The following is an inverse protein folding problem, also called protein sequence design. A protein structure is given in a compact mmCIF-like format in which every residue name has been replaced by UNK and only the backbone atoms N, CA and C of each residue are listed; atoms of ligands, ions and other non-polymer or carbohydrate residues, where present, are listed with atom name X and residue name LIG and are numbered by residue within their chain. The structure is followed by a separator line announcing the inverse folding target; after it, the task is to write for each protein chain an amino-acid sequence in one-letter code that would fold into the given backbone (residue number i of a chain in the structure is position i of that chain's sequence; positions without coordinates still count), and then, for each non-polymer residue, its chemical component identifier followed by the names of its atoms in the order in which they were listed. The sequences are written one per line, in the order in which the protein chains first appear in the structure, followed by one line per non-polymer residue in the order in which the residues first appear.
data_IF_478773058683
#
_entry.id   IF_478773058683
#
_cell.length_a   1.000
_cell.length_b   1.000
_cell.length_c   1.000
_cell.angle_alpha   90.00
_cell.angle_beta   90.00
_cell.angle_gamma   90.00
#
_symmetry.space_group_name_H-M   'P 1'
#
loop_
_entity.id
_entity.type
_entity.pdbx_description
1 polymer ?
#
# COMPACT_ATOMS: atom_id res chain seq x y z
N UNK A 1 -5.82 26.62 -20.49
CA UNK A 1 -7.73 27.15 -19.91
C UNK A 1 -6.79 26.60 -18.73
N UNK A 2 -7.15 27.25 -17.34
CA UNK A 2 -6.92 26.50 -16.60
C UNK A 2 -7.69 24.75 -16.07
N UNK A 3 -6.88 23.73 -15.97
CA UNK A 3 -7.63 22.57 -16.01
C UNK A 3 -8.57 22.68 -15.18
N UNK A 4 -9.40 21.91 -15.26
CA UNK A 4 -10.91 21.47 -14.62
C UNK A 4 -10.32 20.84 -13.37
N UNK A 5 -11.41 20.70 -12.02
CA UNK A 5 -11.11 19.62 -11.45
C UNK A 5 -10.90 18.39 -11.57
N UNK A 6 -9.75 17.51 -11.73
CA UNK A 6 -9.78 15.99 -12.17
C UNK A 6 -10.17 15.16 -11.38
N UNK A 7 -11.13 13.94 -12.00
CA UNK A 7 -11.33 12.93 -11.60
C UNK A 7 -10.15 12.64 -10.81
N UNK A 8 -10.07 11.51 -9.66
CA UNK A 8 -9.11 10.61 -9.56
C UNK A 8 -9.35 9.33 -9.18
N UNK A 9 -8.62 8.26 -9.52
CA UNK A 9 -8.69 6.59 -9.36
C UNK A 9 -7.29 6.80 -8.65
N UNK A 10 -7.16 6.37 -8.15
CA UNK A 10 -6.28 5.71 -7.18
C UNK A 10 -6.65 3.76 -6.88
N UNK A 11 -5.47 3.31 -7.71
CA UNK A 11 -5.38 1.52 -7.74
C UNK A 11 -4.25 0.83 -7.20
N UNK A 12 -4.81 0.08 -6.12
CA UNK A 12 -3.71 -0.16 -4.81
C UNK A 12 -3.64 -1.85 -5.03
N UNK A 13 -2.48 -2.01 -5.56
CA UNK A 13 -2.55 -3.86 -5.35
C UNK A 13 -2.13 -4.32 -4.34
N UNK A 14 -1.82 -5.42 -3.89
CA UNK A 14 -1.79 -5.94 -2.31
C UNK A 14 -0.30 -6.99 -2.75
N UNK A 15 0.44 -6.63 -2.22
CA UNK A 15 2.04 -7.74 -1.98
C UNK A 15 2.25 -7.81 -3.50
N UNK A 16 2.78 -6.85 -4.24
CA UNK A 16 2.99 -6.26 -5.51
C UNK A 16 4.27 -5.96 -5.72
N UNK A 17 5.52 -6.67 -6.56
CA UNK A 17 6.38 -6.07 -6.25
C UNK A 17 6.77 -5.73 -7.91
N UNK A 18 7.96 -4.83 -8.32
CA UNK A 18 8.61 -4.31 -9.30
C UNK A 18 9.04 -5.79 -10.30
N UNK A 19 9.22 -6.80 -9.71
CA UNK A 19 9.56 -7.91 -10.58
C UNK A 19 8.70 -8.63 -11.08
N UNK A 20 6.98 -8.18 -10.75
CA UNK A 20 5.60 -9.12 -11.04
C UNK A 20 5.27 -8.34 -12.35
N UNK A 21 5.79 -7.14 -12.95
CA UNK A 21 5.71 -6.38 -13.89
C UNK A 21 6.58 -7.25 -15.44
N UNK A 22 5.77 -7.29 -16.20
CA UNK A 22 6.33 -8.43 -17.79
C UNK A 22 7.28 -7.32 -17.92
N UNK A 23 7.26 -6.15 -17.77
CA UNK A 23 8.23 -5.15 -18.67
C UNK A 23 9.98 -5.46 -17.96
N UNK A 24 10.04 -5.42 -16.33
CA UNK A 24 11.04 -5.87 -15.65
C UNK A 24 11.46 -7.10 -15.39
N UNK A 25 10.66 -8.09 -15.62
CA UNK A 25 11.13 -9.63 -15.34
C UNK A 25 11.47 -10.64 -16.78
N UNK A 26 11.23 -9.63 -17.82
CA UNK A 26 11.57 -10.47 -18.73
C UNK A 26 10.29 -11.17 -19.72
N UNK A 27 9.05 -11.16 -18.85
CA UNK A 27 8.12 -12.00 -19.71
C UNK A 27 7.96 -13.42 -18.82
N UNK A 28 8.16 -13.26 -17.83
CA UNK A 28 7.79 -14.39 -16.78
C UNK A 28 6.49 -14.36 -16.44
N UNK A 29 5.72 -12.92 -15.67
CA UNK A 29 4.09 -12.64 -16.04
C UNK A 29 3.78 -12.30 -17.30
N UNK A 30 2.62 -11.66 -16.66
CA UNK A 30 1.86 -10.91 -18.21
C UNK A 30 1.16 -9.64 -18.00
N UNK A 31 1.41 -8.46 -17.95
CA UNK A 31 1.22 -7.38 -17.28
C UNK A 31 1.11 -6.31 -18.34
N UNK A 32 0.27 -6.53 -19.60
CA UNK A 32 0.39 -5.87 -20.98
C UNK A 32 -0.27 -4.28 -20.68
N UNK A 33 -1.31 -4.06 -20.10
CA UNK A 33 -2.30 -3.13 -19.68
C UNK A 33 -1.49 -2.15 -18.83
N UNK A 34 -0.87 -2.46 -17.83
CA UNK A 34 0.37 -1.87 -16.58
C UNK A 34 1.92 -1.70 -17.40
N UNK A 35 2.03 -2.31 -17.82
CA UNK A 35 3.20 -1.79 -19.21
C UNK A 35 2.62 -0.84 -20.14
N UNK A 36 1.80 -1.01 -20.73
CA UNK A 36 1.49 0.21 -21.71
C UNK A 36 1.18 1.31 -20.88
N UNK A 37 0.93 1.14 -19.65
CA UNK A 37 -0.11 2.41 -19.54
C UNK A 37 1.53 3.37 -18.83
N UNK A 38 2.33 2.42 -18.23
CA UNK A 38 4.11 2.98 -18.34
C UNK A 38 4.03 4.24 -18.98
N UNK A 39 4.29 4.12 -20.30
CA UNK A 39 4.22 4.42 -21.78
C UNK A 39 3.34 6.24 -21.88
N UNK A 40 2.70 5.88 -21.61
CA UNK A 40 1.77 7.42 -21.44
C UNK A 40 1.44 7.72 -19.96
N UNK A 41 2.70 7.38 -19.14
CA UNK A 41 2.31 8.04 -17.77
C UNK A 41 3.70 8.94 -17.32
N UNK A 42 3.81 9.37 -16.03
CA UNK A 42 4.97 10.00 -15.23
C UNK A 42 5.35 8.63 -14.28
N UNK A 43 6.01 7.99 -14.15
CA UNK A 43 6.75 7.03 -13.75
C UNK A 43 7.85 7.03 -12.60
N UNK A 44 8.05 6.56 -11.46
CA UNK A 44 8.83 6.94 -10.33
C UNK A 44 9.62 5.47 -9.78
N UNK A 45 11.15 6.01 -10.06
CA UNK A 45 12.05 4.75 -9.99
C UNK A 45 12.50 4.86 -8.86
N UNK A 46 12.10 5.53 -8.04
CA UNK A 46 12.64 5.84 -6.35
C UNK A 46 11.21 5.91 -5.72
N UNK A 47 10.25 5.05 -5.75
CA UNK A 47 8.88 5.17 -5.03
C UNK A 47 8.46 4.00 -3.77
N UNK A 48 8.34 4.58 -2.92
CA UNK A 48 8.08 3.88 -0.97
C UNK A 48 7.33 3.58 -0.40
N UNK A 49 7.00 2.69 -0.23
CA UNK A 49 5.63 2.16 0.46
C UNK A 49 6.18 3.27 2.02
N UNK A 50 5.08 3.06 3.14
CA UNK A 50 5.64 4.11 3.73
C UNK A 50 5.94 2.86 5.33
N UNK A 51 5.55 1.65 4.83
CA UNK A 51 5.58 0.19 6.08
C UNK A 51 6.19 -0.67 4.87
N UNK A 52 6.70 -2.17 5.29
CA UNK A 52 6.85 -3.17 4.59
C UNK A 52 5.72 -3.97 5.01
N UNK A 53 4.46 -3.87 5.41
CA UNK A 53 3.24 -4.33 5.09
C UNK A 53 2.06 -3.46 4.74
N UNK A 54 1.19 -4.37 4.48
CA UNK A 54 -0.50 -3.52 4.21
C UNK A 54 -1.10 -2.47 4.51
N UNK A 55 -1.23 -2.74 6.27
CA UNK A 55 -2.24 -2.08 7.04
C UNK A 55 -1.65 -0.71 7.07
N UNK A 56 -0.20 -0.81 7.81
CA UNK A 56 0.08 0.55 7.95
C UNK A 56 0.80 1.53 6.72
N UNK A 57 1.03 0.76 5.93
CA UNK A 57 1.64 1.62 4.62
C UNK A 57 -0.31 2.11 4.09
N UNK A 58 -1.01 1.56 3.74
CA UNK A 58 -2.49 2.04 3.67
C UNK A 58 -3.13 3.48 4.22
N UNK A 59 -2.78 2.76 5.65
CA UNK A 59 -3.11 4.42 6.82
C UNK A 59 -2.00 5.49 6.23
N UNK A 60 -0.79 5.62 5.93
CA UNK A 60 -0.19 6.52 5.88
C UNK A 60 -0.72 7.25 4.36
N UNK A 61 -0.99 6.21 3.05
CA UNK A 61 -1.25 6.61 2.06
C UNK A 61 -2.43 7.79 2.12
N UNK A 62 -3.87 7.39 2.98
CA UNK A 62 -4.64 7.98 2.78
C UNK A 62 -4.90 9.46 3.86
N UNK A 63 -3.53 9.35 4.20
CA UNK A 63 -3.49 10.48 5.32
C UNK A 63 -2.73 11.15 5.50
N UNK A 64 -1.46 10.73 4.20
CA UNK A 64 -0.15 11.51 4.73
C UNK A 64 1.00 11.75 5.60
N UNK A 65 0.35 10.62 6.52
CA UNK A 65 1.07 10.81 8.40
C UNK A 65 2.32 9.71 8.30
N UNK A 66 3.05 9.45 9.09
CA UNK A 66 3.73 8.59 9.38
C UNK A 66 2.83 7.28 9.88
N UNK A 67 2.65 6.50 9.68
CA UNK A 67 1.80 4.97 10.20
C UNK A 67 1.88 5.01 11.95
N UNK A 68 2.85 5.06 12.46
CA UNK A 68 2.71 5.00 14.27
C UNK A 68 1.79 6.82 14.42
N UNK A 69 1.83 7.43 13.64
CA UNK A 69 1.19 8.80 14.39
C UNK A 69 -0.49 8.11 14.15
N UNK A 70 -0.64 7.29 13.00
CA UNK A 70 -2.43 7.05 12.64
C UNK A 70 -3.11 6.25 13.85
N UNK A 71 -2.00 5.58 14.76
CA UNK A 71 -2.24 4.41 15.56
C UNK A 71 -2.14 2.94 14.54
N UNK A 72 -2.36 3.29 13.34
CA UNK A 72 -1.95 1.67 12.09
C UNK A 72 -1.08 1.72 12.34
N UNK A 73 -0.57 0.15 13.09
CA UNK A 73 1.15 0.04 13.27
C UNK A 73 0.96 -1.77 13.06
N UNK A 74 -0.02 -2.68 12.67
CA UNK A 74 0.40 -3.52 12.43
C UNK A 74 -0.65 -4.48 11.87
N UNK A 75 -0.76 -5.57 11.29
CA UNK A 75 -1.67 -6.08 10.56
C UNK A 75 -2.71 -6.91 11.88
N UNK A 76 -2.85 -7.24 12.92
CA UNK A 76 -3.14 -7.87 13.75
C UNK A 76 -4.75 -7.45 14.24
N UNK A 77 -5.87 -7.78 13.13
CA UNK A 77 -7.10 -7.27 12.86
C UNK A 77 -7.63 -7.68 14.82
N UNK A 78 -7.47 -8.87 15.06
CA UNK A 78 -7.75 -9.29 16.36
C UNK A 78 -7.23 -8.56 17.45
N UNK A 79 -6.15 -7.90 17.25
CA UNK A 79 -5.90 -7.07 18.45
C UNK A 79 -6.25 -5.34 18.23
N UNK A 80 -7.00 -4.82 16.86
CA UNK A 80 -7.09 -3.65 16.63
C UNK A 80 -6.03 -2.44 16.51
N UNK A 81 -4.63 -3.62 16.09
CA UNK A 81 -3.72 -2.62 15.79
C UNK A 81 -3.52 -2.24 14.14
N UNK A 82 -4.42 -2.40 13.76
CA UNK A 82 -4.66 -1.95 12.40
C UNK A 82 -5.48 -0.94 12.24
N UNK A 83 -6.59 -0.50 13.60
CA UNK A 83 -7.26 0.89 13.33
C UNK A 83 -6.73 2.36 12.87
N UNK A 84 -7.44 3.08 12.09
CA UNK A 84 -6.84 4.46 11.94
C UNK A 84 -7.62 5.32 12.54
N UNK A 85 -6.84 5.70 13.89
CA UNK A 85 -7.48 6.77 15.01
C UNK A 85 -8.34 7.55 14.14
N UNK A 86 -9.72 7.77 15.15
CA UNK A 86 -10.65 8.67 14.74
C UNK A 86 -10.34 10.18 14.38
N UNK A 87 -9.46 10.26 14.77
CA UNK A 87 -9.30 12.00 14.51
C UNK A 87 -8.57 12.51 13.59
N UNK A 88 -7.65 11.03 12.76
CA UNK A 88 -7.11 10.95 11.41
C UNK A 88 -8.01 11.54 10.65
N UNK A 89 -7.83 12.74 9.45
CA UNK A 89 -8.44 12.55 8.21
C UNK A 89 -8.15 12.09 7.40
N UNK A 90 -8.89 11.26 6.79
CA UNK A 90 -8.46 11.01 5.19
C UNK A 90 -8.47 11.49 3.96
N UNK A 91 -8.10 11.26 3.00
CA UNK A 91 -8.02 12.25 1.01
C UNK A 91 -9.34 11.52 0.90
N UNK A 92 -10.18 11.20 1.35
CA UNK A 92 -11.87 10.78 0.77
C UNK A 92 -12.32 12.37 1.55
N UNK A 93 -12.60 12.07 3.16
CA UNK A 93 -12.74 13.02 3.85
C UNK A 93 -12.55 14.69 2.99
N UNK A 94 -11.30 14.65 2.67
CA UNK A 94 -11.22 16.58 2.35
C UNK A 94 -11.62 16.30 1.07
N UNK A 95 -11.53 15.41 0.42
CA UNK A 95 -12.02 15.69 -1.12
C UNK A 95 -13.64 15.34 -1.21
N UNK A 96 -14.39 14.49 -0.33
CA UNK A 96 -15.84 14.79 -0.11
C UNK A 96 -16.28 16.28 0.42
N UNK A 97 -15.23 16.64 1.30
CA UNK A 97 -16.01 17.90 1.89
C UNK A 97 -15.85 19.25 1.00
N UNK A 98 -14.72 18.97 -0.44
CA UNK A 98 -14.68 19.41 -1.51
C UNK A 98 -15.21 19.49 -2.55
N UNK A 99 -16.38 18.39 -2.23
CA UNK A 99 -17.47 18.18 -3.64
C UNK A 99 -17.05 17.45 -4.56
N UNK A 100 -16.29 16.06 -4.45
CA UNK A 100 -16.00 14.81 -5.18
C UNK A 100 -17.29 13.69 -4.54
N UNK A 101 -17.67 12.81 -5.15
CA UNK A 101 -18.19 11.78 -4.72
C UNK A 101 -17.12 11.27 -4.74
N UNK A 102 -17.02 10.08 -3.70
CA UNK A 102 -15.91 9.37 -2.74
C UNK A 102 -16.66 7.56 -3.00
N UNK A 103 -16.04 6.92 -3.61
CA UNK A 103 -16.09 5.47 -3.66
C UNK A 103 -14.63 4.74 -3.19
N UNK A 104 -14.74 3.58 -2.77
CA UNK A 104 -13.90 2.51 -2.07
C UNK A 104 -14.42 1.52 -2.64
N UNK A 105 -13.77 0.81 -3.56
CA UNK A 105 -13.95 -0.54 -4.04
C UNK A 105 -12.89 -1.87 -3.85
N UNK A 106 -12.77 -3.03 -3.04
CA UNK A 106 -12.18 -3.69 -2.39
C UNK A 106 -11.62 -3.89 -1.21
N UNK A 107 -9.70 -4.34 -0.89
CA UNK A 107 -9.96 -4.09 0.53
C UNK A 107 -9.61 -3.15 1.35
N UNK A 108 -10.72 -2.89 2.38
CA UNK A 108 -10.25 -1.63 3.87
C UNK A 108 -8.60 -1.75 4.30
N UNK A 109 -8.72 -2.38 5.12
CA UNK A 109 -8.01 -2.87 6.57
C UNK A 109 -7.31 -2.12 7.44
N UNK A 110 -8.54 -0.59 7.51
CA UNK A 110 -8.03 0.31 8.36
C UNK A 110 -8.92 -0.11 10.00
N UNK A 111 -9.54 -0.61 9.90
CA UNK A 111 -10.82 -1.34 11.03
C UNK A 111 -11.66 -2.08 10.80
N UNK A 112 -10.99 -3.26 10.90
CA UNK A 112 -12.25 -4.62 10.75
C UNK A 112 -13.17 -4.72 11.36
N UNK A 113 -13.87 -4.81 12.52
CA UNK A 113 -14.62 -4.80 13.53
C UNK A 113 -15.46 -3.96 13.91
N UNK A 114 -15.22 -2.85 14.03
CA UNK A 114 -15.89 -1.83 15.02
C UNK A 114 -16.45 -0.54 14.01
N UNK A 115 -17.85 -0.95 14.25
CA UNK A 115 -18.29 0.07 12.62
C UNK A 115 -17.94 1.39 12.71
N UNK A 116 -17.05 2.06 13.46
CA UNK A 116 -16.82 3.54 13.63
C UNK A 116 -15.75 3.92 12.60
N UNK A 117 -14.84 2.60 12.19
CA UNK A 117 -14.02 2.71 11.61
C UNK A 117 -14.44 1.82 10.11
N UNK A 118 -15.50 1.73 9.84
CA UNK A 118 -16.16 2.01 8.10
C UNK A 118 -15.41 2.61 7.03
N UNK A 119 -15.37 2.12 6.15
CA UNK A 119 -15.22 3.47 4.99
C UNK A 119 -16.02 4.14 4.99
N UNK A 120 -17.52 4.20 5.16
CA UNK A 120 -18.68 4.98 5.00
C UNK A 120 -18.32 5.98 5.65
N UNK A 121 -17.79 6.03 7.06
CA UNK A 121 -17.48 6.76 8.17
C UNK A 121 -16.18 7.29 8.45
N UNK A 122 -16.05 6.96 7.31
CA UNK A 122 -14.10 7.82 6.86
C UNK A 122 -14.07 8.10 5.81
N UNK A 123 -14.86 9.02 5.52
CA UNK A 123 -15.17 9.85 3.99
C UNK A 123 -14.97 9.22 2.73
N UNK A 124 -15.79 8.20 2.71
CA UNK A 124 -16.38 7.28 1.47
C UNK A 124 -17.45 7.56 1.33
N UNK A 125 -18.57 8.01 0.18
CA UNK A 125 -19.95 7.55 0.04
C UNK A 125 -20.59 6.19 -0.13
N UNK A 126 -19.73 6.17 -1.26
CA UNK A 126 -20.16 4.81 -1.74
C UNK A 126 -18.71 3.81 -0.77
N UNK A 127 -19.24 2.74 -0.48
CA UNK A 127 -17.95 1.29 -0.16
C UNK A 127 -18.92 -0.14 -0.68
N UNK A 128 -18.00 -0.51 -1.28
CA UNK A 128 -18.39 -2.23 -1.36
C UNK A 128 -16.65 -3.10 -1.22
N UNK A 129 -17.01 -3.21 -0.10
CA UNK A 129 -15.17 -3.12 0.76
C UNK A 129 -15.84 -4.87 1.46
N UNK A 130 -14.50 -5.41 1.98
CA UNK A 130 -14.18 -6.43 2.88
C UNK A 130 -13.31 -5.66 3.86
N UNK A 131 -13.42 -5.15 5.08
CA UNK A 131 -12.93 -4.73 6.19
C UNK A 131 -11.69 -5.37 6.63
N UNK A 132 -11.45 -6.57 6.77
CA UNK A 132 -9.93 -7.18 6.58
C UNK A 132 -8.67 -7.19 6.32
N UNK A 133 -7.50 -8.05 6.43
CA UNK A 133 -6.37 -7.42 5.58
C UNK A 133 -6.31 -8.79 4.41
N UNK A 134 -7.19 -9.78 4.77
CA UNK A 134 -6.82 -10.43 3.95
C UNK A 134 -8.66 -11.57 3.39
N UNK A 135 -9.17 -12.07 2.25
CA UNK A 135 -10.29 -13.16 2.32
C UNK A 135 -9.88 -13.80 1.05
N UNK A 136 -10.91 -14.99 1.14
CA UNK A 136 -11.12 -16.22 0.17
C UNK A 136 -11.95 -15.39 -1.48
N UNK A 137 -11.40 -15.79 -2.44
CA UNK A 137 -11.49 -15.20 -3.63
C UNK A 137 -12.92 -15.49 -4.40
N UNK A 138 -13.37 -16.89 -3.75
CA UNK A 138 -14.44 -16.69 -4.06
C UNK A 138 -15.73 -17.23 -3.08
N UNK A 139 -15.35 -18.09 -1.90
CA UNK A 139 -16.25 -17.65 -0.87
C UNK A 139 -16.11 -16.50 0.28
N UNK A 140 -16.45 -15.04 -0.50
CA UNK A 140 -16.40 -13.81 -0.11
C UNK A 140 -17.35 -13.40 0.64
N UNK A 141 -17.10 -12.46 1.67
CA UNK A 141 -18.55 -12.29 1.76
C UNK A 141 -18.18 -9.87 1.89
N UNK A 142 -18.94 -9.78 1.52
CA UNK A 142 -18.79 -7.81 1.02
C UNK A 142 -19.73 -7.35 1.32
N UNK A 143 -19.55 -5.77 2.02
CA UNK A 143 -19.92 -4.90 3.15
C UNK A 143 -20.08 -3.88 1.87
N UNK A 144 -21.79 -3.36 1.11
CA UNK A 144 -22.14 -2.79 0.50
C UNK A 144 -22.95 -1.62 1.11
N UNK A 145 -21.82 -0.71 1.33
CA UNK A 145 -22.35 0.57 2.49
C UNK A 145 -22.01 -0.08 3.50
N UNK A 146 -23.08 0.50 4.40
CA UNK A 146 -23.61 0.62 5.77
C UNK A 146 -24.69 -0.67 6.20
N UNK A 147 -24.73 -0.89 5.42
CA UNK A 147 -26.56 -1.75 5.30
C UNK A 147 -26.51 -3.05 4.51
N UNK A 148 -25.74 -3.07 4.02
CA UNK A 148 -25.81 -4.47 2.88
C UNK A 148 -24.69 -5.52 3.02
N UNK A 149 -24.96 -6.60 3.35
CA UNK A 149 -23.66 -7.79 3.19
C UNK A 149 -24.07 -8.86 1.81
N UNK A 150 -23.58 -9.01 0.94
CA UNK A 150 -22.98 -9.96 0.09
C UNK A 150 -22.47 -11.07 0.35
N UNK A 151 -22.76 -12.42 -0.52
CA UNK A 151 -21.91 -13.87 0.14
C UNK A 151 -21.45 -14.22 -1.25
N UNK A 152 -20.33 -14.70 -1.65
CA UNK A 152 -19.97 -15.27 -2.81
C UNK A 152 -20.66 -16.12 -3.89
N UNK A 153 -21.50 -15.78 -5.08
CA UNK A 153 -22.08 -16.17 -5.68
C UNK A 153 -21.36 -16.82 -6.94
N UNK A 154 -19.98 -17.70 -6.43
CA UNK A 154 -19.23 -18.25 -7.58
C UNK A 154 -18.32 -17.33 -8.49
N UNK A 155 -18.59 -16.05 -8.49
CA UNK A 155 -17.61 -14.95 -9.49
C UNK A 155 -16.15 -14.86 -9.03
N UNK A 156 -15.03 -14.84 -9.46
CA UNK A 156 -13.87 -14.64 -8.93
C UNK A 156 -13.50 -13.18 -8.38
N UNK A 157 -13.23 -12.79 -7.07
CA UNK A 157 -13.23 -11.71 -6.36
C UNK A 157 -12.43 -10.06 -7.21
N UNK A 158 -11.47 -10.84 -7.73
CA UNK A 158 -11.03 -9.41 -8.79
C UNK A 158 -11.78 -9.26 -9.42
N UNK A 159 -13.00 -9.86 -10.34
CA UNK A 159 -13.92 -9.81 -11.24
C UNK A 159 -14.58 -8.86 -10.66
N UNK A 160 -15.19 -9.16 -9.74
CA UNK A 160 -16.24 -8.25 -9.01
C UNK A 160 -15.85 -6.26 -8.27
N UNK A 161 -14.36 -6.70 -8.19
CA UNK A 161 -13.81 -5.59 -7.67
C UNK A 161 -13.86 -4.67 -8.83
N UNK A 162 -13.97 -5.55 -10.18
CA UNK A 162 -13.62 -4.32 -11.28
C UNK A 162 -14.86 -3.96 -11.59
N UNK A 163 -16.03 -4.79 -11.55
CA UNK A 163 -17.46 -4.59 -12.45
C UNK A 163 -17.79 -3.68 -11.20
N UNK A 164 -17.48 -3.45 -9.79
CA UNK A 164 -18.11 -2.30 -9.07
C UNK A 164 -17.20 -1.14 -9.03
N UNK A 165 -16.21 -1.17 -9.65
CA UNK A 165 -15.15 0.61 -9.90
C UNK A 165 -15.76 0.73 -11.46
N UNK A 166 -16.07 0.07 -12.43
CA UNK A 166 -16.67 0.38 -13.50
C UNK A 166 -17.84 1.02 -13.43
N UNK A 167 -19.15 0.18 -12.03
CA UNK A 167 -20.14 0.47 -12.02
C UNK A 167 -20.23 2.11 -11.30
N UNK A 168 -19.19 2.20 -10.47
CA UNK A 168 -19.43 3.41 -9.77
C UNK A 168 -18.93 4.61 -10.62
N UNK A 169 -17.57 4.85 -11.72
CA UNK A 169 -17.81 5.58 -13.09
C UNK A 169 -18.62 5.96 -13.83
N UNK A 170 -19.72 5.10 -14.00
CA UNK A 170 -20.47 4.69 -14.59
C UNK A 170 -21.66 5.58 -14.13
N UNK A 171 -21.96 6.09 -12.77
CA UNK A 171 -23.13 6.46 -11.77
C UNK A 171 -22.39 7.98 -11.45
N UNK A 172 -21.27 8.09 -11.43
CA UNK A 172 -20.59 9.41 -11.48
C UNK A 172 -19.66 10.29 -12.57
N UNK A 173 -20.28 10.03 -13.93
CA UNK A 173 -19.59 10.65 -14.93
C UNK A 173 -19.41 12.22 -15.18
N UNK A 174 -20.67 12.70 -14.48
CA UNK A 174 -20.90 13.84 -14.94
C UNK A 174 -20.54 15.32 -13.21
N UNK A 175 -19.91 14.37 -12.48
CA UNK A 175 -18.87 14.86 -11.54
C UNK A 175 -17.91 14.41 -10.97
N UNK A 176 -17.31 15.29 -10.37
CA UNK A 176 -16.02 14.90 -10.13
C UNK A 176 -16.15 13.99 -9.10
N UNK A 177 -15.05 12.87 -8.87
CA UNK A 177 -15.04 11.88 -7.83
C UNK A 177 -13.97 11.56 -7.59
N UNK A 178 -13.59 10.99 -7.03
CA UNK A 178 -12.61 9.97 -5.81
C UNK A 178 -12.72 8.56 -5.68
N UNK A 179 -12.29 7.85 -6.83
CA UNK A 179 -12.60 6.23 -6.77
C UNK A 179 -11.20 5.69 -6.36
N UNK A 180 -11.41 4.74 -5.56
CA UNK A 180 -10.26 4.22 -4.25
C UNK A 180 -10.19 2.67 -4.52
N UNK A 181 -9.57 1.95 -5.06
CA UNK A 181 -9.35 0.79 -5.91
C UNK A 181 -8.62 0.14 -5.36
N UNK A 182 -9.17 -1.18 -4.68
CA UNK A 182 -7.97 -1.38 -3.97
C UNK A 182 -8.16 -3.37 -3.74
N UNK A 183 -7.45 -3.63 -4.51
CA UNK A 183 -7.28 -5.09 -5.09
C UNK A 183 -6.92 -5.71 -4.08
N UNK A 184 -7.38 -7.08 -3.70
CA UNK A 184 -6.23 -7.90 -2.65
C UNK A 184 -5.62 -9.08 -3.24
N UNK A 185 -5.73 -8.71 -4.89
CA UNK A 185 -4.76 -9.29 -5.61
C UNK A 185 -3.28 -8.80 -5.63
N UNK A 186 -2.18 -9.51 -5.69
CA UNK A 186 -1.90 -11.27 -5.91
C UNK A 186 -1.73 -12.09 -4.33
N UNK A 187 -2.22 -10.46 -3.00
CA UNK A 187 -2.12 -11.50 -1.86
C UNK A 187 -2.76 -12.47 -1.67
N UNK A 188 -2.46 -13.67 -1.21
CA UNK A 188 -2.54 -15.04 -0.55
C UNK A 188 -3.77 -14.99 0.02
N UNK A 189 -4.78 -16.08 0.00
CA UNK A 189 -4.95 -17.57 -0.65
C UNK A 189 -4.42 -17.37 -2.37
N UNK A 190 -3.93 -18.40 -2.77
CA UNK A 190 -3.28 -18.54 -4.26
C UNK A 190 -4.27 -18.98 -5.24
N UNK A 191 -5.48 -18.05 -5.42
CA UNK A 191 -6.72 -18.50 -5.93
C UNK A 191 -6.54 -17.89 -7.21
N UNK A 192 -7.16 -18.67 -8.61
CA UNK A 192 -7.69 -18.00 -9.70
C UNK A 192 -7.92 -18.99 -10.71
N UNK A 193 -9.09 -18.23 -11.43
CA UNK A 193 -9.43 -19.18 -12.58
C UNK A 193 -8.51 -20.11 -13.38
N UNK A 194 -8.03 -20.95 -13.91
CA UNK A 194 -7.32 -21.87 -14.15
C UNK A 194 -6.66 -21.89 -15.67
N UNK A 195 -7.58 -21.15 -16.64
CA UNK A 195 -7.04 -20.31 -17.71
C UNK A 195 -6.43 -19.08 -17.64
N UNK A 196 -6.34 -18.74 -16.35
CA UNK A 196 -5.57 -17.58 -16.45
C UNK A 196 -4.17 -18.22 -15.78
N UNK A 197 -4.07 -19.64 -15.01
CA UNK A 197 -3.22 -19.60 -13.88
C UNK A 197 -2.25 -20.87 -15.73
N UNK A 198 -3.00 -21.25 -16.32
CA UNK A 198 -2.50 -21.92 -17.51
C UNK A 198 -1.26 -21.60 -18.79
N UNK A 199 -1.06 -20.49 -19.04
CA UNK A 199 0.00 -19.53 -19.35
C UNK A 199 1.42 -19.53 -19.10
N UNK A 200 1.33 -19.74 -17.40
CA UNK A 200 2.68 -20.00 -16.43
C UNK A 200 2.81 -20.95 -16.17
N UNK A 201 1.80 -22.25 -16.29
CA UNK A 201 2.42 -23.33 -15.77
C UNK A 201 3.54 -23.93 -16.59
N UNK A 202 4.22 -24.69 -15.65
CA UNK A 202 5.50 -25.33 -16.84
C UNK A 202 6.51 -24.78 -17.07
N UNK A 203 6.32 -23.46 -16.94
CA UNK A 203 7.30 -22.43 -17.51
C UNK A 203 8.58 -22.83 -16.56
N UNK A 204 9.78 -22.60 -17.12
CA UNK A 204 11.17 -22.99 -16.49
C UNK A 204 11.45 -21.93 -15.77
N UNK A 205 11.66 -22.09 -14.55
CA UNK A 205 11.77 -21.23 -13.67
C UNK A 205 10.32 -21.15 -12.34
N UNK A 206 9.76 -21.62 -12.59
CA UNK A 206 8.13 -21.28 -12.24
C UNK A 206 7.54 -22.11 -11.74
N UNK A 207 7.65 -22.19 -9.92
CA UNK A 207 6.76 -23.45 -9.64
C UNK A 207 5.28 -22.92 -9.61
N UNK A 208 4.64 -23.90 -9.13
CA UNK A 208 2.81 -24.14 -9.18
C UNK A 208 2.52 -22.48 -8.43
N UNK A 209 3.03 -21.81 -7.66
CA UNK A 209 2.70 -21.39 -6.44
C UNK A 209 2.74 -19.76 -7.21
N UNK A 210 3.76 -19.53 -7.72
CA UNK A 210 4.53 -18.39 -8.65
C UNK A 210 3.69 -18.23 -10.22
N UNK A 211 3.41 -19.72 -10.90
CA UNK A 211 2.34 -19.52 -12.10
C UNK A 211 1.28 -19.14 -11.67
N UNK A 212 0.17 -19.68 -10.18
CA UNK A 212 -0.99 -19.25 -9.93
C UNK A 212 -0.92 -17.69 -9.99
N UNK A 213 0.48 -17.04 -8.69
CA UNK A 213 0.12 -15.82 -8.69
C UNK A 213 -0.04 -14.79 -9.85
N UNK A 214 0.97 -15.22 -10.79
CA UNK A 214 1.00 -14.54 -12.48
C UNK A 214 -0.18 -14.71 -13.57
N UNK A 215 -1.20 -15.81 -12.45
CA UNK A 215 -1.95 -15.38 -13.64
C UNK A 215 -3.19 -14.19 -12.12
N UNK A 216 -2.81 -14.32 -10.71
CA UNK A 216 -3.84 -13.71 -10.29
C UNK A 216 -3.48 -11.90 -10.52
N UNK A 217 -2.27 -11.90 -11.28
CA UNK A 217 -1.46 -10.71 -11.21
C UNK A 217 -2.33 -10.43 -12.77
N UNK A 218 -1.64 -10.88 -13.89
CA UNK A 218 -2.44 -11.18 -15.16
C UNK A 218 -4.15 -10.83 -15.25
N UNK A 219 -5.26 -11.55 -14.48
CA UNK A 219 -6.38 -11.27 -14.20
C UNK A 219 -6.61 -9.79 -13.38
N UNK A 220 -5.57 -9.00 -12.50
CA UNK A 220 -5.67 -7.86 -12.05
C UNK A 220 -5.45 -6.85 -12.88
N UNK A 221 -4.44 -6.79 -14.60
CA UNK A 221 -4.02 -6.40 -15.28
C UNK A 221 -4.90 -6.42 -16.27
N UNK A 222 -6.11 -7.00 -16.60
CA UNK A 222 -7.06 -7.40 -17.30
C UNK A 222 -8.23 -6.30 -16.89
N UNK A 223 -8.26 -6.16 -15.38
CA UNK A 223 -9.15 -5.71 -14.41
C UNK A 223 -8.88 -4.16 -14.64
N UNK A 224 -7.94 -3.71 -14.52
CA UNK A 224 -7.35 -2.47 -14.84
C UNK A 224 -7.41 -1.73 -16.39
N UNK A 225 -7.32 -2.57 -16.96
CA UNK A 225 -7.76 -2.20 -18.39
C UNK A 225 -9.44 -2.19 -18.51
N UNK A 226 -9.73 -3.08 -17.97
CA UNK A 226 -11.29 -2.41 -18.29
C UNK A 226 -11.53 -1.21 -17.63
N UNK A 227 -11.25 -1.12 -16.42
CA UNK A 227 -11.41 0.37 -15.94
C UNK A 227 -10.76 1.95 -16.99
N UNK A 228 -9.58 1.85 -17.43
CA UNK A 228 -9.18 2.38 -18.43
C UNK A 228 -10.02 2.33 -19.40
N UNK A 229 -10.65 1.69 -20.33
CA UNK A 229 -11.75 1.56 -20.81
C UNK A 229 -13.15 2.00 -20.84
N UNK A 230 -13.44 1.99 -19.68
CA UNK A 230 -14.41 2.62 -19.02
C UNK A 230 -14.49 4.05 -18.92
N UNK A 231 -13.68 4.52 -18.54
CA UNK A 231 -12.84 5.71 -18.47
C UNK A 231 -12.61 6.69 -19.90
N UNK A 232 -12.43 5.99 -20.92
CA UNK A 232 -12.39 6.37 -22.08
C UNK A 232 -14.13 5.90 -22.95
N UNK A 233 -14.16 5.28 -22.54
CA UNK A 233 -15.82 5.57 -23.22
C UNK A 233 -16.92 6.28 -22.63
N UNK A 234 -16.75 6.82 -21.19
CA UNK A 234 -17.64 8.20 -20.32
C UNK A 234 -16.57 9.10 -21.10
N UNK A 235 -16.02 9.65 -21.22
CA UNK A 235 -15.36 10.69 -22.33
C UNK A 235 -14.48 10.89 -20.93
N UNK A 236 -14.01 10.57 -20.37
CA UNK A 236 -13.39 11.26 -18.75
C UNK A 236 -11.91 10.55 -18.84
N UNK A 237 -11.24 10.28 -19.77
CA UNK A 237 -9.62 9.73 -19.92
C UNK A 237 -8.69 11.03 -19.81
N UNK A 238 -9.01 11.88 -20.31
CA UNK A 238 -8.07 13.12 -20.06
C UNK A 238 -8.17 13.92 -19.11
N UNK A 239 -9.15 14.00 -18.41
CA UNK A 239 -9.49 14.73 -17.26
C UNK A 239 -9.59 14.08 -15.96
N UNK A 240 -8.76 12.32 -16.37
CA UNK A 240 -8.63 11.69 -14.72
C UNK A 240 -7.55 11.03 -14.42
N UNK A 241 -6.79 11.71 -13.05
CA UNK A 241 -5.38 10.95 -12.84
C UNK A 241 -5.74 10.28 -12.49
N UNK A 242 -4.81 9.06 -13.09
CA UNK A 242 -5.08 7.41 -12.64
C UNK A 242 -3.79 7.39 -11.73
N UNK A 243 -3.72 6.56 -10.74
CA UNK A 243 -2.73 6.09 -10.01
C UNK A 243 -2.23 5.01 -9.93
N UNK A 244 -1.47 4.10 -10.27
CA UNK A 244 -1.25 2.58 -9.94
C UNK A 244 -0.18 2.05 -8.83
N UNK A 245 -0.37 1.89 -7.64
CA UNK A 245 0.86 1.37 -7.19
C UNK A 245 0.30 0.15 -6.09
N UNK A 246 1.35 -0.39 -5.28
CA UNK A 246 1.27 -1.65 -4.33
C UNK A 246 1.31 -0.85 -3.07
N UNK A 247 0.88 -2.16 -2.26
CA UNK A 247 1.03 -1.42 -0.80
C UNK A 247 2.18 -1.74 -0.29
N UNK A 248 2.82 -2.55 -0.42
CA UNK A 248 4.04 -3.26 -0.39
C UNK A 248 4.98 -4.28 -0.95
N UNK A 249 6.41 -4.31 -0.64
CA UNK A 249 7.08 -5.21 -1.63
C UNK A 249 6.62 -6.98 -1.35
N UNK A 250 6.51 -7.54 -2.68
CA UNK A 250 6.42 -8.92 -2.65
C UNK A 250 6.47 -9.75 -1.44
N UNK A 251 5.40 -10.72 -1.38
CA UNK A 251 5.43 -11.85 -0.11
C UNK A 251 6.41 -12.96 -0.76
N UNK A 252 7.24 -13.01 0.19
CA UNK A 252 7.88 -14.44 0.01
C UNK A 252 7.73 -15.44 1.10
N UNK A 253 8.16 -16.51 0.95
CA UNK A 253 8.11 -17.60 1.88
C UNK A 253 7.63 -18.56 0.94
N UNK A 254 7.59 -19.69 1.96
CA UNK A 254 6.98 -21.78 1.38
C UNK A 254 7.82 -22.09 1.04
N UNK A 255 7.68 -23.17 0.40
CA UNK A 255 9.10 -24.14 -0.04
C UNK A 255 8.29 -25.31 -0.96
N UNK A 256 9.42 -25.82 -1.70
CA UNK A 256 9.26 -26.54 -2.87
C UNK A 256 8.03 -25.88 -3.64
N UNK A 257 6.96 -26.83 -4.24
CA UNK A 257 6.13 -26.30 -5.43
C UNK A 257 5.23 -24.73 -4.69
N UNK A 258 5.07 -24.75 -3.25
CA UNK A 258 4.39 -23.84 -2.68
C UNK A 258 5.11 -22.30 -2.15
N UNK A 259 6.52 -22.46 -2.60
CA UNK A 259 7.66 -21.23 -2.32
C UNK A 259 6.82 -19.99 -3.54
N UNK A 260 6.64 -18.60 -2.62
CA UNK A 260 6.00 -17.63 -3.88
C UNK A 260 7.49 -16.72 -3.88
N UNK A 261 8.89 -17.52 -3.55
CA UNK A 261 9.82 -16.75 -3.96
C UNK A 261 10.29 -16.83 -5.69
N UNK A 262 10.09 -15.15 -6.00
CA UNK A 262 10.30 -15.45 -7.42
C UNK A 262 11.03 -14.14 -7.54
N UNK A 263 11.00 -13.62 -8.91
CA UNK A 263 12.26 -12.30 -9.48
C UNK A 263 11.12 -11.23 -8.74
N UNK A 264 12.18 -10.40 -7.64
CA UNK A 264 11.58 -8.70 -7.89
C UNK A 264 13.03 -7.77 -7.94
N UNK A 265 13.43 -7.90 -9.23
CA UNK A 265 14.68 -7.24 -9.40
C UNK A 265 16.10 -7.39 -8.67
N UNK A 266 15.63 -8.20 -8.29
CA UNK A 266 17.32 -8.32 -7.18
C UNK A 266 16.98 -7.52 -5.97
N UNK A 267 16.54 -6.75 -5.69
CA UNK A 267 16.03 -5.81 -4.43
C UNK A 267 16.39 -6.78 -3.32
N UNK A 268 16.68 -6.54 -2.38
CA UNK A 268 17.35 -6.85 -1.15
C UNK A 268 15.26 -7.10 -0.04
N UNK A 269 15.20 -8.28 0.38
CA UNK A 269 14.27 -8.45 1.43
C UNK A 269 12.66 -8.50 0.29
N UNK A 270 11.69 -8.77 1.15
CA UNK A 270 10.06 -8.85 0.58
C UNK A 270 9.12 -8.06 1.95
N UNK A 271 8.09 -8.47 1.41
CA UNK A 271 7.11 -8.03 2.95
C UNK A 271 7.49 -8.43 3.93
N UNK A 272 7.46 -6.98 4.82
CA UNK A 272 7.99 -7.15 6.59
C UNK A 272 9.45 -7.26 6.68
N UNK A 273 10.09 -6.52 5.40
CA UNK A 273 11.38 -5.94 5.60
C UNK A 273 11.71 -4.46 4.75
N UNK A 274 12.27 -3.92 6.01
CA UNK A 274 12.52 -2.37 5.48
C UNK A 274 14.00 -2.27 4.59
N UNK A 275 14.27 -3.77 3.87
CA UNK A 275 15.48 -3.30 2.84
C UNK A 275 14.27 -2.69 1.51
N UNK A 276 14.81 -2.58 0.46
CA UNK A 276 14.57 -2.27 -0.40
C UNK A 276 13.54 -2.87 -1.04
N UNK A 277 13.42 -3.88 -1.44
CA UNK A 277 12.85 -5.07 -1.63
C UNK A 277 11.33 -4.93 -0.68
N UNK A 278 11.10 -4.69 -0.07
CA UNK A 278 10.17 -4.74 1.28
C UNK A 278 8.93 -3.24 1.41
N UNK A 279 9.83 -2.46 0.84
CA UNK A 279 9.36 -0.61 0.92
C UNK A 279 9.44 -0.31 -0.77
N UNK A 280 10.21 -0.97 -1.53
CA UNK A 280 10.02 -0.10 -2.99
C UNK A 280 8.95 -0.42 -3.72
N UNK A 281 8.09 0.48 -4.03
CA UNK A 281 7.02 -0.37 -4.87
C UNK A 281 6.54 0.53 -6.08
N UNK A 282 6.21 -0.12 -7.11
CA UNK A 282 6.07 0.55 -8.45
C UNK A 282 5.03 1.96 -8.45
N UNK A 283 4.95 2.88 -9.07
CA UNK A 283 4.18 4.19 -8.87
C UNK A 283 3.77 4.63 -10.50
N UNK A 284 2.70 4.13 -11.09
CA UNK A 284 2.19 4.98 -12.23
C UNK A 284 1.29 5.78 -11.86
N UNK A 285 1.67 7.12 -12.86
CA UNK A 285 0.79 8.72 -12.72
C UNK A 285 0.51 9.26 -13.79
N UNK A 286 -0.74 8.77 -14.34
CA UNK A 286 -1.50 9.32 -15.72
C UNK A 286 -2.70 10.54 -15.77
N UNK A 287 -2.27 11.58 -16.24
CA UNK A 287 -3.62 12.46 -16.37
C UNK A 287 -2.91 13.39 -17.85
N UNK A 288 -3.68 12.93 -18.58
CA UNK A 288 -3.54 13.85 -20.03
C UNK A 288 -3.62 15.30 -20.03
N UNK A 289 -4.78 15.66 -19.79
CA UNK A 289 -4.90 17.32 -19.32
C UNK A 289 -3.84 17.78 -18.24
N UNK A 290 -3.00 17.17 -17.31
CA UNK A 290 -2.08 17.73 -16.76
C UNK A 290 -1.18 17.47 -15.81
N UNK A 291 -0.54 15.93 -16.62
CA UNK A 291 0.59 15.55 -16.30
C UNK A 291 1.53 15.43 -17.83
N UNK A 292 2.24 15.33 -18.43
CA UNK A 292 3.49 14.98 -18.98
C UNK A 292 3.68 13.11 -19.26
N UNK A 293 3.20 12.69 -20.42
CA UNK A 293 3.63 11.36 -20.62
C UNK A 293 5.07 10.96 -21.03
N UNK A 294 5.47 9.42 -20.02
CA UNK A 294 6.77 8.96 -21.02
C UNK A 294 7.65 9.69 -19.58
N UNK A 295 7.40 10.28 -19.03
CA UNK A 295 8.39 10.87 -17.90
C UNK A 295 8.80 10.14 -16.91
N UNK A 296 10.09 10.02 -16.36
CA UNK A 296 10.47 9.37 -15.26
C UNK A 296 10.44 10.59 -14.57
N UNK A 297 10.30 10.12 -12.76
CA UNK A 297 10.74 10.93 -11.73
C UNK A 297 11.85 9.99 -10.83
N UNK A 298 13.37 10.58 -10.75
CA UNK A 298 14.07 9.95 -9.88
C UNK A 298 14.54 10.17 -8.30
N UNK A 299 13.89 11.26 -8.32
CA UNK A 299 13.81 11.86 -6.88
C UNK A 299 12.86 10.65 -6.04
N UNK A 300 13.49 10.47 -4.46
CA UNK A 300 12.65 9.95 -3.87
C UNK A 300 11.48 10.27 -3.60
N UNK A 301 10.38 9.58 -3.51
CA UNK A 301 9.00 9.61 -3.39
C UNK A 301 8.46 9.10 -2.29
N UNK A 302 7.70 9.25 -1.49
CA UNK A 302 6.94 7.92 -0.46
C UNK A 302 5.43 8.20 -0.06
N UNK A 303 4.79 7.18 0.12
CA UNK A 303 3.36 7.28 0.56
C UNK A 303 2.82 8.55 1.10
N UNK A 304 3.29 9.16 1.98
CA UNK A 304 3.14 10.37 2.79
C UNK A 304 2.81 11.66 2.07
N UNK A 305 3.42 11.70 0.86
CA UNK A 305 3.97 12.92 -0.56
C UNK A 305 2.24 12.56 -1.07
N UNK A 306 1.38 11.59 -1.08
CA UNK A 306 0.50 12.10 -2.04
C UNK A 306 -0.82 12.27 -1.98
N UNK A 307 -1.13 12.53 -0.56
CA UNK A 307 -2.48 13.40 -0.07
C UNK A 307 -1.54 14.84 -0.18
N UNK A 308 -0.65 14.94 0.44
CA UNK A 308 -0.75 16.78 -0.57
C UNK A 308 -0.52 17.03 -1.69
N UNK A 309 -0.08 16.14 -2.60
CA UNK A 309 0.24 16.19 -4.17
C UNK A 309 -1.24 16.18 -4.80
N UNK A 310 -1.77 14.91 -4.48
CA UNK A 310 -3.46 14.79 -4.84
C UNK A 310 -4.24 16.33 -4.64
N UNK A 311 -4.08 16.58 -3.30
CA UNK A 311 -4.82 18.05 -2.85
C UNK A 311 -4.08 19.04 -4.14
N UNK A 312 -2.38 19.26 -4.28
CA UNK A 312 -2.39 20.06 -5.38
C UNK A 312 -2.45 19.63 -6.41
N UNK A 313 -3.18 19.10 -6.92
CA UNK A 313 -3.56 18.50 -8.46
C UNK A 313 -4.88 19.09 -8.81
N UNK A 314 -5.74 18.81 -7.44
CA UNK A 314 -7.18 18.92 -7.44
C UNK A 314 -7.27 20.45 -7.42
N UNK A 315 -6.23 21.02 -6.66
CA UNK A 315 -6.36 22.69 -6.46
C UNK A 315 -7.33 22.89 -5.67
N UNK A 316 -7.00 22.20 -4.53
CA UNK A 316 -7.69 21.94 -2.98
C UNK A 316 -6.53 22.43 -2.18
N UNK A 317 -6.91 23.56 -1.42
CA UNK A 317 -5.92 24.13 -0.26
C UNK A 317 -5.87 23.11 0.80
N UNK A 318 -4.93 22.67 1.80
CA UNK A 318 -5.16 22.07 2.73
C UNK A 318 -5.95 22.75 4.13
N UNK A 319 -6.93 21.75 4.76
CA UNK A 319 -7.68 22.11 5.63
C UNK A 319 -6.88 22.89 7.15
N UNK A 320 -7.62 24.33 7.34
CA UNK A 320 -6.30 25.05 8.48
C UNK A 320 -6.82 24.60 10.05
N UNK A 321 -7.30 22.98 9.97
CA UNK A 321 -7.55 22.31 11.28
C UNK A 321 -7.19 20.67 11.03
N UNK A 322 -6.36 20.56 10.30
CA UNK A 322 -5.83 19.30 9.92
C UNK A 322 -4.73 18.91 10.80
N UNK A 323 -4.63 17.84 11.45
CA UNK A 323 -3.05 17.20 11.68
C UNK A 323 -1.69 17.59 10.85
N UNK A 324 -0.47 17.76 10.97
CA UNK A 324 0.63 18.23 10.82
C UNK A 324 0.54 16.95 9.65
N UNK A 325 0.77 17.46 8.10
CA UNK A 325 1.29 16.06 7.35
C UNK A 325 2.53 16.04 7.34
N UNK A 326 2.93 14.72 7.37
CA UNK A 326 4.73 14.20 7.24
C UNK A 326 5.43 14.47 5.62
N UNK A 327 4.22 14.12 4.66
CA UNK A 327 4.24 13.84 3.77
C UNK A 327 4.61 15.53 2.93
N UNK A 328 5.28 15.76 1.85
CA UNK A 328 5.66 16.74 0.96
C UNK A 328 4.56 16.98 -0.66
N UNK A 329 4.74 17.96 -1.53
CA UNK A 329 3.76 18.04 -2.52
C UNK A 329 5.06 17.66 -4.02
N UNK A 330 4.54 16.79 -4.40
CA UNK A 330 5.69 16.30 -5.48
C UNK A 330 4.90 17.05 -6.90
N UNK A 331 4.39 17.62 -6.74
CA UNK A 331 3.07 17.90 -8.29
C UNK A 331 4.08 18.32 -9.38
N UNK A 332 5.05 19.40 -8.60
CA UNK A 332 6.17 20.20 -9.70
C UNK A 332 7.05 19.07 -10.31
N UNK A 333 7.72 17.77 -9.44
CA UNK A 333 8.65 17.14 -9.88
C UNK A 333 7.43 16.31 -10.94
N UNK A 334 6.73 16.04 -10.96
CA UNK A 334 5.30 14.87 -11.87
C UNK A 334 5.09 15.89 -12.81
N UNK A 335 5.49 17.40 -12.94
CA UNK A 335 5.47 18.14 -14.11
C UNK A 335 7.18 18.55 -14.60
N UNK A 336 7.82 17.96 -14.30
CA UNK A 336 9.12 17.86 -14.88
C UNK A 336 10.10 19.56 -14.24
N UNK A 337 9.43 19.99 -13.38
CA UNK A 337 9.87 21.25 -12.33
C UNK A 337 10.56 21.27 -11.84
N UNK A 338 11.61 22.10 -11.17
CA UNK A 338 12.92 21.78 -10.09
C UNK A 338 11.56 22.34 -9.00
N UNK A 339 11.70 20.66 -8.25
CA UNK A 339 11.16 21.17 -6.89
C UNK A 339 12.36 21.12 -5.40
N UNK A 340 12.57 21.21 -4.33
CA UNK A 340 12.89 20.90 -3.10
C UNK A 340 12.38 19.51 -2.77
N UNK A 341 12.49 18.35 -2.44
CA UNK A 341 11.99 17.14 -2.36
C UNK A 341 12.70 16.68 -1.09
N UNK A 342 12.12 16.13 -0.23
CA UNK A 342 12.48 14.98 1.14
C UNK A 342 13.67 14.39 0.97
N UNK A 343 14.53 14.77 1.30
CA UNK A 343 15.58 13.92 1.28
C UNK A 343 16.22 12.92 2.10
N UNK A 344 15.26 12.76 3.22
CA UNK A 344 15.13 11.70 3.92
C UNK A 344 13.53 11.25 4.21
N UNK A 345 13.41 9.83 5.20
CA UNK A 345 12.89 9.09 5.32
C UNK A 345 12.89 7.83 6.18
N UNK A 346 11.92 7.51 6.87
CA UNK A 346 12.54 6.50 8.39
C UNK A 346 11.14 5.76 7.91
N UNK A 347 11.57 4.30 7.95
CA UNK A 347 10.75 3.09 7.98
C UNK A 347 10.77 2.37 9.67
N UNK A 348 9.69 2.06 10.08
CA UNK A 348 9.80 0.50 11.11
C UNK A 348 8.57 -0.11 11.36
N UNK A 349 8.56 -1.23 11.61
CA UNK A 349 7.66 -2.02 11.54
C UNK A 349 7.59 -3.56 12.39
N UNK A 350 7.39 -3.92 13.30
CA UNK A 350 7.50 -5.30 13.78
C UNK A 350 6.12 -5.94 14.34
N UNK A 351 5.94 -6.99 14.77
CA UNK A 351 4.69 -7.31 15.34
C UNK A 351 4.48 -6.90 16.73
N UNK A 352 2.78 -6.17 17.15
CA UNK A 352 2.45 -5.58 18.12
C UNK A 352 3.07 -4.12 18.31
N UNK A 353 3.29 -4.01 19.41
CA UNK A 353 4.30 -3.16 20.49
C UNK A 353 5.60 -2.35 19.56
N UNK A 354 5.83 -1.33 18.96
CA UNK A 354 6.65 -0.90 18.52
C UNK A 354 8.13 -1.24 19.01
N UNK A 355 9.30 -1.94 18.28
CA UNK A 355 10.29 -1.64 18.85
C UNK A 355 11.62 -0.86 17.97
N UNK A 356 12.10 0.07 18.23
CA UNK A 356 13.12 0.71 17.54
C UNK A 356 14.51 -0.14 17.11
N UNK A 357 14.76 -0.99 17.95
CA UNK A 357 15.71 -2.08 17.46
C UNK A 357 15.82 -2.92 16.72
N UNK A 358 14.94 -3.00 16.09
CA UNK A 358 14.02 -4.04 15.24
C UNK A 358 13.16 -3.48 13.63
N UNK A 359 14.23 -3.90 12.95
CA UNK A 359 13.40 -3.62 11.35
C UNK A 359 12.99 -2.58 11.34
N UNK A 360 13.98 -1.70 11.32
CA UNK A 360 14.01 -0.05 11.23
C UNK A 360 14.91 0.64 10.31
N UNK A 361 14.91 1.51 9.59
CA UNK A 361 15.53 2.41 8.33
C UNK A 361 15.37 3.75 8.64
N UNK A 362 16.67 4.09 8.23
CA UNK A 362 16.69 5.62 7.64
C UNK A 362 17.07 5.75 6.61
N UNK A 363 16.53 6.55 5.30
CA UNK A 363 17.13 7.31 4.19
C UNK A 363 17.38 8.63 4.00
N UNK A 364 18.93 9.35 4.02
CA UNK A 364 18.86 10.24 4.09
C UNK A 364 19.56 10.73 2.80
N UNK A 365 19.21 11.18 1.56
CA UNK A 365 20.19 10.96 0.20
C UNK A 365 20.10 9.76 0.00
N UNK A 366 21.83 9.43 -0.24
CA UNK A 366 21.66 8.39 -1.04
C UNK A 366 22.55 7.08 0.03
N UNK A 367 22.22 7.70 1.54
CA UNK A 367 22.86 7.15 2.74
C UNK A 367 21.59 6.02 3.22
N UNK A 368 21.53 4.57 3.66
CA UNK A 368 20.56 4.16 3.89
C UNK A 368 21.12 3.05 5.41
N UNK A 369 20.32 3.31 6.26
CA UNK A 369 20.61 2.84 7.48
C UNK A 369 19.47 2.06 7.75
N UNK A 370 20.52 0.54 8.35
CA UNK A 370 18.92 -0.50 8.29
C UNK A 370 19.41 -1.04 9.92
N UNK A 371 18.75 -1.22 10.41
CA UNK A 371 18.34 -1.77 11.71
C UNK A 371 18.09 -3.20 11.11
N UNK A 372 18.67 -4.74 11.48
CA UNK A 372 18.08 -5.57 10.94
C UNK A 372 16.75 -5.92 11.84
N UNK A 373 15.96 -6.62 11.00
CA UNK A 373 14.67 -7.70 12.08
C UNK A 373 15.18 -8.72 13.30
N UNK A 374 15.03 -8.21 14.51
CA UNK A 374 15.06 -9.34 15.38
C UNK A 374 13.72 -10.40 15.50
N UNK A 375 14.48 -11.83 15.21
CA UNK A 375 13.04 -12.69 14.90
C UNK A 375 11.83 -12.73 16.24
N UNK A 376 12.15 -12.63 17.29
CA UNK A 376 11.32 -12.55 18.41
C UNK A 376 10.63 -11.64 18.63
N UNK A 377 10.62 -10.32 17.71
CA UNK A 377 10.09 -9.31 17.18
C UNK A 377 8.52 -9.09 16.30
N UNK A 378 9.25 -10.27 15.22
CA UNK A 378 8.31 -10.72 14.52
C UNK A 378 7.27 -12.01 14.41
N UNK A 379 7.54 -12.51 15.41
CA UNK A 379 6.52 -13.49 15.84
C UNK A 379 5.40 -13.51 16.20
N UNK A 380 3.90 -14.06 16.15
CA UNK A 380 2.93 -13.81 16.35
C UNK A 380 2.44 -15.01 16.30
N UNK A 381 2.31 -15.53 18.26
CA UNK A 381 2.21 -16.70 19.36
C UNK A 381 0.52 -16.57 18.93
N UNK A 382 -0.35 -15.79 18.87
CA UNK A 382 -1.77 -15.84 19.04
C UNK A 382 -2.70 -16.31 17.66
N UNK A 383 -1.73 -16.63 16.55
CA UNK A 383 -1.95 -16.59 15.04
C UNK A 383 -3.67 -17.17 14.70
N UNK A 384 -3.85 -17.96 15.93
CA UNK A 384 -5.09 -18.88 16.05
C UNK A 384 -6.30 -17.98 15.47
N UNK A 385 -6.24 -16.63 15.58
CA UNK A 385 -7.59 -15.84 15.09
C UNK A 385 -7.62 -15.53 14.14
N UNK A 386 -6.68 -15.45 13.01
CA UNK A 386 -6.46 -15.29 11.78
C UNK A 386 -7.19 -16.08 10.65
N UNK A 387 -7.85 -17.59 11.05
CA UNK A 387 -8.66 -17.82 10.19
C UNK A 387 -9.92 -17.22 10.80
N UNK A 388 -10.27 -16.88 11.86
CA UNK A 388 -11.71 -16.71 12.35
C UNK A 388 -12.01 -14.87 11.58
N UNK A 389 -10.74 -13.92 11.91
CA UNK A 389 -11.03 -13.02 10.96
C UNK A 389 -11.29 -13.01 9.07
N UNK A 390 -10.86 -14.17 8.96
CA UNK A 390 -10.99 -14.10 7.61
C UNK A 390 -12.09 -14.83 6.97
N UNK A 391 -12.45 -15.64 7.83
CA UNK A 391 -13.58 -17.03 7.36
C UNK A 391 -14.82 -16.60 8.56
N UNK A 392 -15.19 -16.06 9.55
CA UNK A 392 -16.20 -15.82 10.42
C UNK A 392 -16.02 -14.16 11.18
N UNK A 393 -15.73 -13.26 10.11
CA UNK A 393 -16.18 -12.27 10.52
C UNK A 393 -17.26 -11.61 11.51
N UNK A 394 -18.22 -12.23 11.36
CA UNK A 394 -19.11 -11.84 12.21
C UNK A 394 -19.48 -12.01 13.71
N UNK A 395 -18.18 -13.69 13.56
CA UNK A 395 -17.96 -13.99 15.21
C UNK A 395 -16.83 -12.78 15.74
N UNK A 396 -16.25 -12.56 14.85
CA UNK A 396 -15.51 -11.56 15.12
C UNK A 396 -15.80 -10.21 15.83
N UNK A 397 -16.71 -9.15 14.46
CA UNK A 397 -17.34 -8.00 14.96
C UNK A 397 -18.35 -8.49 16.41
N UNK A 398 -18.79 -9.58 17.08
CA UNK A 398 -19.99 -9.99 18.38
C UNK A 398 -18.62 -9.88 18.78
N UNK A 399 -17.88 -10.42 18.96
CA UNK A 399 -16.29 -10.87 20.10
C UNK A 399 -16.41 -9.14 20.60
N UNK A 400 -15.43 -8.48 19.31
CA UNK A 400 -14.79 -7.48 19.65
C UNK A 400 -13.16 -7.82 19.17
N UNK A 401 -12.35 -6.39 19.75
CA UNK A 401 -10.80 -6.98 19.49
C UNK A 401 -10.44 -7.93 20.85
N UNK A 402 -9.39 -8.22 21.35
CA UNK A 402 -8.93 -9.46 22.24
C UNK A 402 -8.16 -8.45 22.91
N UNK A 403 -8.43 -8.21 23.82
CA UNK A 403 -7.80 -7.28 24.87
C UNK A 403 -7.17 -7.52 26.04
N UNK A 404 -6.85 -8.93 26.23
CA UNK A 404 -5.66 -9.14 26.94
C UNK A 404 -4.47 -9.21 26.50
N UNK A 405 -3.26 -8.66 27.49
CA UNK A 405 -1.87 -8.16 27.04
C UNK A 405 -1.26 -8.80 25.42
N UNK A 406 -0.36 -8.19 25.33
CA UNK A 406 0.22 -8.54 24.62
C UNK A 406 0.90 -9.98 24.58
N UNK A 407 1.24 -11.03 24.17
CA UNK A 407 2.41 -12.26 24.51
C UNK A 407 3.52 -11.99 24.58
N UNK A 408 3.88 -12.14 26.12
CA UNK A 408 5.52 -11.84 26.53
C UNK A 408 6.69 -12.57 25.32
N UNK A 409 7.41 -10.97 25.28
CA UNK A 409 8.40 -11.40 24.00
C UNK A 409 9.62 -11.34 25.12
N UNK A 410 10.58 -12.07 24.85
CA UNK A 410 12.17 -12.30 25.08
C UNK A 410 12.70 -11.66 23.62
N UNK A 411 12.90 -10.39 23.85
CA UNK A 411 14.04 -9.48 22.65
C UNK A 411 15.34 -9.43 23.27
N UNK A 412 16.33 -10.41 22.54
CA UNK A 412 17.65 -10.27 22.24
C UNK A 412 18.16 -9.14 21.99
N UNK A 413 19.65 -8.82 22.77
CA UNK A 413 20.14 -7.69 21.96
C UNK A 413 20.27 -7.97 19.94
N UNK A 414 19.74 -6.47 19.82
CA UNK A 414 19.48 -6.43 18.69
C UNK A 414 20.60 -6.52 17.31
N UNK A 415 20.62 -7.07 16.70
CA UNK A 415 22.13 -7.29 15.36
C UNK A 415 22.71 -6.17 15.11
N UNK A 416 23.79 -5.62 15.14
CA UNK A 416 24.71 -4.33 14.42
C UNK A 416 24.18 -3.94 13.44
N UNK A 417 24.05 -2.77 13.52
CA UNK A 417 22.95 -1.74 12.35
C UNK A 417 24.29 -1.82 11.39
N UNK A 418 23.31 -1.65 9.53
CA UNK A 418 23.99 -1.83 8.49
C UNK A 418 23.46 -0.49 7.51
N UNK A 419 24.98 -0.30 6.78
CA UNK A 419 24.79 1.04 6.00
C UNK A 419 25.31 0.35 4.68
N UNK A 420 24.23 1.25 4.04
CA UNK A 420 24.39 1.07 2.41
C UNK A 420 24.42 2.81 1.61
N UNK A 421 25.14 2.95 0.70
CA UNK A 421 25.18 3.76 -0.24
C UNK A 421 24.68 3.25 -1.59
N UNK A 422 23.43 3.70 -1.67
CA UNK A 422 22.20 3.49 -2.59
C UNK A 422 22.20 3.94 -4.04
N UNK A 423 22.80 4.58 -4.28
CA UNK A 423 23.99 5.44 -5.63
C UNK A 423 24.85 4.17 -6.31
N UNK A 424 25.39 3.81 -4.88
CA UNK A 424 26.80 2.60 -5.37
C UNK A 424 25.85 1.17 -5.28
N UNK A 425 25.26 1.28 -4.28
CA UNK A 425 24.67 0.08 -4.24
C UNK A 425 23.11 -0.20 -3.84
N UNK A 426 22.13 0.11 -5.05
CA UNK A 426 20.62 0.15 -4.74
C UNK A 426 20.26 -1.18 -4.83
N UNK A 427 20.84 -2.17 -4.21
CA UNK A 427 20.65 -3.47 -3.93
C UNK A 427 21.03 -4.11 -2.66
N UNK A 428 21.45 -3.11 -1.96
CA UNK A 428 21.59 -3.22 -0.34
C UNK A 428 22.81 -4.66 -0.54
N UNK A 429 23.33 -4.91 -0.87
CA UNK A 429 24.27 -5.88 -0.94
C UNK A 429 25.71 -6.07 -0.42
N UNK A 430 26.06 -4.53 0.07
CA UNK A 430 27.46 -4.37 0.56
C UNK A 430 27.18 -3.54 2.11
N UNK A 431 27.39 -4.18 3.05
CA UNK A 431 27.50 -3.18 4.23
C UNK A 431 28.74 -2.59 4.40
N UNK A 432 28.36 -1.13 4.67
CA UNK A 432 29.98 -0.42 4.85
C UNK A 432 29.59 0.35 6.08
N UNK A 433 28.89 -0.04 6.77
CA UNK A 433 28.85 0.37 8.67
C UNK A 433 30.45 0.83 8.86
N UNK A 434 30.85 0.05 8.95
CA UNK A 434 32.44 -0.05 9.67
C UNK A 434 33.41 0.84 8.76
N UNK A 435 32.76 1.47 7.61
CA UNK A 435 33.81 2.16 6.67
C UNK A 435 33.24 3.92 7.34
N UNK A 436 32.35 4.24 7.70
CA UNK A 436 31.70 5.17 7.83
C UNK A 436 30.70 5.17 9.21
N UNK A 437 31.47 4.85 10.48
CA UNK A 437 31.04 5.07 11.78
C UNK A 437 30.43 6.48 12.05
N UNK A 438 31.06 7.78 11.41
CA UNK A 438 30.34 8.76 11.55
C UNK A 438 28.25 8.98 11.18
N UNK A 439 28.86 8.65 9.75
CA UNK A 439 27.57 8.54 9.18
C UNK A 439 26.22 7.77 9.83
N UNK A 440 27.03 6.45 10.39
CA UNK A 440 26.26 5.44 11.77
C UNK A 440 25.48 5.80 12.26
N UNK A 441 26.87 6.34 13.06
CA UNK A 441 26.25 7.44 14.36
C UNK A 441 24.78 8.89 14.03
N UNK A 442 25.33 9.27 13.08
CA UNK A 442 24.35 10.48 12.97
C UNK A 442 22.75 9.99 12.43
N UNK A 443 23.13 9.08 11.56
CA UNK A 443 21.70 8.15 10.79
C UNK A 443 20.84 7.67 12.26
N UNK A 444 21.89 6.34 13.41
CA UNK A 444 21.36 6.30 14.28
C UNK A 444 20.17 7.12 14.74
N UNK A 445 20.88 8.40 15.37
CA UNK A 445 19.91 9.46 16.52
C UNK A 445 19.17 9.85 15.47
N UNK A 446 19.55 10.11 14.50
CA UNK A 446 18.52 10.78 13.28
C UNK A 446 16.79 9.55 13.54
N UNK A 447 16.93 8.75 13.62
CA UNK A 447 16.10 7.34 13.21
C UNK A 447 15.36 7.22 14.79
N UNK A 448 16.18 7.64 15.90
CA UNK A 448 15.61 7.43 17.27
C UNK A 448 14.97 8.32 17.44
N UNK A 449 15.39 9.59 16.68
CA UNK A 449 14.80 11.28 17.35
C UNK A 449 13.25 10.89 16.78
N UNK A 450 13.39 10.54 15.43
CA UNK A 450 12.01 9.76 14.99
C UNK A 450 11.16 9.38 15.55
N UNK A 451 11.75 8.17 16.03
CA UNK A 451 11.01 7.29 16.09
C UNK A 451 10.12 7.72 17.75
N UNK A 452 10.80 8.59 18.37
CA UNK A 452 10.03 8.82 19.38
C UNK A 452 9.21 9.88 19.34
N UNK A 453 9.32 11.10 18.11
CA UNK A 453 7.87 11.90 18.22
C UNK A 453 7.02 11.54 17.24
N UNK A 454 7.39 10.10 16.58
CA UNK A 454 6.10 9.57 15.95
C UNK A 454 5.24 8.84 16.95
N UNK A 455 6.11 7.72 18.03
CA UNK A 455 5.35 7.47 19.16
C UNK A 455 4.65 8.03 20.40
N UNK A 456 5.60 9.34 20.28
CA UNK A 456 4.89 10.43 21.32
C UNK A 456 3.57 10.77 20.54
N UNK A 457 3.16 11.00 19.16
CA UNK A 457 1.75 11.22 18.65
C UNK A 457 0.87 10.19 18.48
N UNK A 458 1.51 8.92 18.52
CA UNK A 458 0.72 7.30 18.64
C UNK A 458 -0.27 7.22 20.13
N UNK A 459 1.01 7.62 21.49
CA UNK A 459 0.37 7.41 22.77
C UNK A 459 -0.29 8.88 23.01
N UNK A 460 -0.84 10.04 22.26
CA UNK A 460 -1.16 10.69 22.50
C UNK A 460 -2.45 10.51 21.83
N UNK A 461 -3.10 9.41 21.43
CA UNK A 461 -4.46 8.41 21.15
C UNK A 461 -5.07 8.24 22.15
N UNK A 462 -6.17 9.10 22.38
CA UNK A 462 -6.98 8.61 23.88
C UNK A 462 -7.78 7.68 23.47
N UNK A 463 -8.61 7.24 24.60
CA UNK A 463 -9.03 5.99 24.36
C UNK A 463 -9.74 5.21 23.44
N UNK A 464 -9.43 5.07 21.93
CA UNK A 464 -10.25 5.05 21.21
C UNK A 464 -10.26 2.85 20.97
N UNK A 465 -9.43 2.91 21.81
CA UNK A 465 -9.50 1.72 21.44
C UNK A 465 -9.85 0.64 22.94
#
# INVERSE_FOLDING_TARGET
MPVGRPNIVLILADDLGYGDFSAFNGGLSSTPVLDGLMDESVVFSQHYAASPVCNPSRACLLTGRYPHRTGSIDTLEWRGLERLALRERTLADILRANGYATGLVGKWHLGAFDPRYHPCRRGFDEAVCFRGGMHDYYNWRLEYGLDRVERGDGRYLTDVWTEEACGFIERHRREPFFLHITYNAPHTPLQVPAAEAEPFMGREGLNWAVATLYGMVHRMDSGVGRILETLEHAGLRDNTLVLFTSDNGPQFGGSGSTSLDRFNCHYRGAKGSVYEGGIRVPMIARWPDGLPDGTQVDEMVHFADWLPTILSLANIAPAGDSLPLDGVNVAPLMRGERSEVCTRRCWQWNRYTPVIESNAAIRDGNWKLVRPAIPETMAVPDIQWLQTCMYDHDAMVERGVVRDPEPPRQIPPPPAPQLFNLADDPLEQTDVAAQHPEQVSRLLRELENWFEDVERDRRSIEDEW
#
